data_IF_403855034896
#
_entry.id   IF_403855034896
#
_cell.length_a   1.000
_cell.length_b   1.000
_cell.length_c   1.000
_cell.angle_alpha   90.00
_cell.angle_beta   90.00
_cell.angle_gamma   90.00
#
_symmetry.space_group_name_H-M   'P 1'
#
loop_
_entity.id
_entity.type
_entity.pdbx_description
1 polymer ?
#
# COMPACT_ATOMS: atom_id res chain seq x y z
N UNK A 1 14.35 8.79 9.60
CA UNK A 1 13.68 9.77 10.11
C UNK A 1 12.86 9.71 11.89
N UNK A 2 13.04 9.96 12.77
CA UNK A 2 12.67 9.56 13.98
C UNK A 2 11.29 9.73 13.68
N UNK A 3 10.21 8.92 14.54
CA UNK A 3 9.14 8.53 14.49
C UNK A 3 8.25 10.29 15.54
N UNK A 4 9.08 11.06 15.85
CA UNK A 4 8.70 12.17 16.48
C UNK A 4 8.46 13.00 15.23
N UNK A 5 8.98 12.86 14.33
CA UNK A 5 8.84 13.85 13.15
C UNK A 5 8.05 13.50 12.43
N UNK A 6 7.55 12.22 12.53
CA UNK A 6 6.18 11.63 11.20
C UNK A 6 4.97 11.93 12.38
N UNK A 7 4.82 11.40 13.34
CA UNK A 7 3.91 12.12 14.12
C UNK A 7 3.65 13.73 14.00
N UNK A 8 4.22 14.57 14.63
CA UNK A 8 4.11 16.41 13.91
C UNK A 8 3.87 16.69 12.52
N UNK A 9 4.39 15.60 11.64
CA UNK A 9 4.11 15.84 10.33
C UNK A 9 2.58 15.74 9.90
N UNK A 10 2.49 14.07 10.32
CA UNK A 10 0.83 13.36 10.27
C UNK A 10 -0.10 14.23 10.44
N UNK A 11 0.15 15.36 11.92
CA UNK A 11 -0.90 16.07 12.21
C UNK A 11 -1.22 17.57 11.29
N UNK A 12 -0.13 18.26 11.28
CA UNK A 12 0.01 19.09 10.16
C UNK A 12 -0.73 18.63 9.23
N UNK A 13 -0.20 17.52 7.93
CA UNK A 13 -0.25 17.08 7.08
C UNK A 13 -2.42 17.01 6.86
N UNK A 14 -2.38 16.18 8.10
CA UNK A 14 -4.08 16.09 8.38
C UNK A 14 -5.09 17.36 7.92
N UNK A 15 -4.57 18.56 8.49
CA UNK A 15 -4.78 19.74 8.67
C UNK A 15 -5.04 20.40 7.17
N UNK A 16 -4.48 19.94 6.25
CA UNK A 16 -4.38 20.99 4.52
C UNK A 16 -5.13 19.67 3.38
N UNK A 17 -5.60 20.24 2.73
CA UNK A 17 -6.88 20.04 1.81
C UNK A 17 -6.22 19.23 0.79
N UNK A 18 -5.26 19.71 0.37
CA UNK A 18 -3.95 18.69 -0.47
C UNK A 18 -3.99 17.43 0.00
N UNK A 19 -3.47 17.31 1.23
CA UNK A 19 -3.06 16.20 2.07
C UNK A 19 -4.73 15.12 2.13
N UNK A 20 -5.18 16.01 2.47
CA UNK A 20 -6.66 15.06 2.83
C UNK A 20 -7.07 14.48 1.33
N UNK A 21 -6.85 15.30 0.16
CA UNK A 21 -7.09 14.41 -1.27
C UNK A 21 -6.31 13.67 -1.44
N UNK A 22 -4.57 13.88 -1.39
CA UNK A 22 -3.75 13.20 -1.30
C UNK A 22 -4.37 11.42 -0.76
N UNK A 23 -4.74 11.84 0.93
CA UNK A 23 -5.16 10.46 1.34
C UNK A 23 -6.16 9.96 0.44
N UNK A 24 -7.32 10.21 0.40
CA UNK A 24 -8.44 9.85 -0.24
C UNK A 24 -7.87 8.99 -1.70
N UNK A 25 -6.94 9.72 -2.62
CA UNK A 25 -6.99 9.18 -3.68
C UNK A 25 -5.56 8.12 -3.13
N UNK A 26 -4.70 8.06 -2.01
CA UNK A 26 -3.93 7.10 -1.94
C UNK A 26 -4.51 5.43 -1.60
N UNK A 27 -5.81 5.68 -0.60
CA UNK A 27 -6.44 4.59 0.25
C UNK A 27 -7.64 4.36 -0.88
N UNK A 28 -8.56 5.39 -1.13
CA UNK A 28 -9.51 4.69 -2.59
C UNK A 28 -9.44 4.31 -3.63
N UNK A 29 -9.80 3.21 -4.10
CA UNK A 29 -9.69 2.55 -5.33
C UNK A 29 -10.97 3.82 -6.38
N UNK A 30 -10.10 3.61 -7.98
CA UNK A 30 -11.13 4.21 -8.79
C UNK A 30 -12.71 3.73 -8.30
N UNK A 31 -13.32 4.77 -8.51
CA UNK A 31 -15.25 4.43 -8.58
C UNK A 31 -15.19 3.70 -9.95
N UNK A 32 -15.63 2.61 -10.41
CA UNK A 32 -16.21 1.87 -11.59
C UNK A 32 -17.56 2.23 -11.85
N UNK A 33 -17.81 2.48 -13.11
CA UNK A 33 -19.15 2.82 -13.61
C UNK A 33 -19.67 1.87 -13.36
N UNK A 34 -21.04 2.45 -12.76
CA UNK A 34 -21.87 2.00 -12.34
C UNK A 34 -21.94 1.04 -10.86
N UNK A 35 -20.88 0.83 -10.60
CA UNK A 35 -20.22 0.44 -9.21
C UNK A 35 -20.45 1.02 -8.06
N UNK A 36 -20.76 0.22 -6.76
CA UNK A 36 -20.71 1.41 -5.35
C UNK A 36 -19.48 2.13 -5.06
N UNK A 37 -20.08 3.52 -4.65
CA UNK A 37 -18.31 4.52 -4.28
C UNK A 37 -17.66 3.79 -3.68
N UNK A 38 -16.32 3.69 -3.73
CA UNK A 38 -15.50 3.16 -3.22
C UNK A 38 -15.02 3.48 -1.42
N UNK A 39 -14.59 2.71 -0.98
CA UNK A 39 -14.37 2.94 0.72
C UNK A 39 -13.71 1.82 1.49
N UNK A 40 -13.10 2.69 2.39
CA UNK A 40 -11.79 1.92 2.58
C UNK A 40 -11.55 0.84 3.43
N UNK A 41 -10.82 0.18 2.98
CA UNK A 41 -10.46 -1.35 3.29
C UNK A 41 -9.14 -1.31 3.67
N UNK A 42 -8.55 -2.20 4.74
CA UNK A 42 -8.02 -2.08 5.45
C UNK A 42 -7.73 -3.66 6.22
N UNK A 43 -6.61 -3.77 6.67
CA UNK A 43 -6.45 -4.87 7.39
C UNK A 43 -6.92 -4.81 8.99
N UNK A 44 -8.16 -5.21 9.86
CA UNK A 44 -8.47 -5.11 11.20
C UNK A 44 -8.17 -6.76 11.88
N UNK A 45 -7.03 -7.54 11.44
CA UNK A 45 -6.35 -8.34 12.62
C UNK A 45 -5.10 -8.02 12.90
N UNK A 46 -5.15 -8.45 14.00
CA UNK A 46 -3.42 -8.03 15.01
C UNK A 46 -2.52 -8.64 14.41
N UNK A 47 -2.48 -9.45 13.51
CA UNK A 47 -1.45 -10.00 12.94
C UNK A 47 -1.45 -10.46 10.80
N UNK A 48 -0.65 -9.65 10.20
CA UNK A 48 -0.69 -10.40 8.74
C UNK A 48 0.81 -10.62 8.53
N UNK A 49 0.74 -11.98 7.96
CA UNK A 49 1.95 -12.68 7.24
C UNK A 49 2.29 -12.55 6.09
N UNK A 50 3.57 -11.83 5.81
CA UNK A 50 3.30 -11.59 4.09
C UNK A 50 4.07 -13.23 3.73
N UNK A 51 4.26 -13.49 2.76
CA UNK A 51 5.31 -14.87 2.55
C UNK A 51 5.78 -14.57 0.71
N UNK A 52 6.95 -14.28 0.54
CA UNK A 52 7.90 -14.96 -0.56
C UNK A 52 7.79 -16.16 -0.79
N UNK A 53 6.95 -16.55 -2.12
CA UNK A 53 6.97 -17.59 -2.74
C UNK A 53 7.92 -18.49 -3.61
N UNK A 54 9.01 -17.15 -3.96
CA UNK A 54 10.15 -17.53 -4.30
C UNK A 54 10.96 -16.59 -3.83
N UNK A 55 12.83 -16.54 -4.23
CA UNK A 55 13.50 -15.44 -3.76
C UNK A 55 13.93 -14.26 -4.62
N UNK A 56 13.06 -14.25 -5.83
CA UNK A 56 12.74 -12.90 -6.80
C UNK A 56 14.34 -12.36 -6.72
N UNK A 57 14.95 -12.88 -6.54
CA UNK A 57 16.59 -12.11 -6.70
C UNK A 57 17.20 -12.05 -5.48
N UNK A 58 18.45 -11.21 -5.49
CA UNK A 58 19.41 -11.11 -4.97
C UNK A 58 18.86 -9.47 -3.80
N UNK A 59 18.72 -9.66 -2.70
CA UNK A 59 18.34 -9.12 -1.70
C UNK A 59 17.09 -8.55 -1.83
N UNK A 60 15.82 -8.80 -2.47
CA UNK A 60 14.65 -8.76 -2.11
C UNK A 60 13.67 -8.80 -0.91
N UNK A 61 14.37 -9.97 -0.31
CA UNK A 61 13.76 -10.52 0.90
C UNK A 61 14.13 -9.77 2.07
N UNK A 62 15.45 -8.96 2.25
CA UNK A 62 16.09 -8.43 3.24
C UNK A 62 15.25 -6.89 2.46
N UNK A 63 15.01 -6.69 1.83
CA UNK A 63 14.15 -5.52 1.27
C UNK A 63 12.96 -5.28 1.96
N UNK A 64 12.11 -6.69 1.64
CA UNK A 64 10.77 -6.79 2.00
C UNK A 64 10.75 -6.73 4.08
N UNK A 65 11.83 -7.36 4.35
CA UNK A 65 11.59 -7.44 5.86
C UNK A 65 12.22 -5.71 6.30
N UNK A 66 12.86 -4.76 5.23
CA UNK A 66 13.16 -3.43 5.58
C UNK A 66 11.74 -2.59 5.74
N UNK A 67 10.75 -3.39 4.22
CA UNK A 67 9.05 -2.42 4.30
C UNK A 67 8.98 -2.93 5.77
N UNK A 68 8.84 -3.64 5.53
CA UNK A 68 8.05 -4.69 7.16
C UNK A 68 8.20 -4.24 8.24
N UNK A 69 9.42 -3.79 8.94
CA UNK A 69 9.69 -3.46 9.51
C UNK A 69 9.53 -1.80 9.54
N UNK A 70 10.02 -0.93 8.70
CA UNK A 70 9.58 0.15 8.53
C UNK A 70 7.59 0.28 8.48
N UNK A 71 6.90 -0.46 7.88
CA UNK A 71 5.46 -0.05 8.02
C UNK A 71 5.17 -0.67 9.53
N UNK A 72 5.51 -1.09 10.43
CA UNK A 72 4.91 -1.50 11.73
C UNK A 72 5.43 -0.43 12.59
N UNK A 73 6.80 0.17 12.51
CA UNK A 73 7.01 1.26 12.57
C UNK A 73 6.36 2.50 12.32
N UNK A 74 5.78 2.91 11.15
CA UNK A 74 4.81 3.90 10.89
C UNK A 74 3.15 3.81 11.82
N UNK A 75 2.97 2.62 12.05
CA UNK A 75 1.81 2.42 12.55
C UNK A 75 2.08 1.26 13.61
N UNK A 76 1.32 1.02 14.36
CA UNK A 76 1.55 -0.29 15.41
C UNK A 76 0.05 -0.61 15.67
N UNK A 77 -1.08 -0.49 15.07
CA UNK A 77 -2.09 -1.34 15.20
C UNK A 77 -2.05 -2.94 14.66
N UNK A 78 -1.41 -2.87 13.64
CA UNK A 78 -1.06 -4.42 12.65
C UNK A 78 -0.11 -4.55 12.59
N UNK A 79 0.09 -6.42 12.96
CA UNK A 79 2.00 -6.79 13.15
C UNK A 79 2.24 -7.30 12.03
N UNK A 80 2.59 -6.49 11.18
CA UNK A 80 3.22 -7.23 9.77
C UNK A 80 4.39 -7.75 10.31
N UNK A 81 4.40 -9.24 9.57
CA UNK A 81 5.37 -10.19 9.46
C UNK A 81 6.01 -10.72 8.66
N UNK A 82 7.53 -10.93 8.20
CA UNK A 82 7.37 -11.95 7.00
C UNK A 82 7.91 -13.20 7.43
N UNK A 83 7.26 -14.13 6.65
CA UNK A 83 7.21 -15.60 7.33
C UNK A 83 6.86 -16.55 6.48
N UNK A 84 6.30 -17.60 6.64
CA UNK A 84 5.91 -18.71 6.05
C UNK A 84 4.42 -19.33 6.55
N UNK A 85 4.11 -18.92 7.82
CA UNK A 85 2.75 -19.73 8.91
C UNK A 85 1.63 -19.17 8.30
N UNK A 86 0.82 -19.60 7.71
CA UNK A 86 -0.60 -18.80 7.22
C UNK A 86 -0.44 -17.14 6.66
N UNK A 87 -0.02 -17.69 5.17
CA UNK A 87 0.22 -16.09 4.64
C UNK A 87 -0.86 -15.45 4.40
N UNK A 88 -1.27 -14.50 4.88
CA UNK A 88 -2.23 -13.65 4.00
C UNK A 88 -2.19 -12.45 2.98
N UNK A 89 -0.52 -12.16 2.75
CA UNK A 89 -0.11 -11.95 1.78
C UNK A 89 0.73 -12.91 0.74
N UNK A 90 1.08 -13.22 -0.14
CA UNK A 90 2.37 -13.74 -0.83
C UNK A 90 2.47 -13.11 -2.06
N UNK A 91 3.53 -12.96 -2.31
CA UNK A 91 4.12 -12.39 -3.23
C UNK A 91 4.74 -13.45 -4.09
N UNK A 92 5.23 -14.04 -5.55
CA UNK A 92 5.55 -14.20 -6.26
C UNK A 92 6.41 -13.74 -7.78
N UNK A 93 6.97 -13.96 -7.63
CA UNK A 93 7.89 -13.61 -9.27
C UNK A 93 8.08 -14.44 -10.33
N UNK A 94 8.00 -14.26 -11.34
CA UNK A 94 8.03 -15.15 -12.72
C UNK A 94 8.90 -14.53 -13.71
N UNK A 95 9.55 -15.54 -14.06
CA UNK A 95 9.66 -15.56 -15.67
C UNK A 95 8.80 -14.56 -16.85
N UNK A 96 8.91 -14.04 -17.68
CA UNK A 96 8.11 -13.08 -18.50
C UNK A 96 7.36 -14.53 -19.43
N UNK A 97 7.74 -15.46 -19.59
CA UNK A 97 7.02 -16.03 -20.74
C UNK A 97 6.25 -16.60 -19.69
N UNK A 98 6.53 -17.32 -18.60
CA UNK A 98 5.38 -17.72 -17.32
C UNK A 98 4.27 -16.79 -16.90
N UNK A 99 4.94 -15.76 -16.71
CA UNK A 99 3.93 -14.82 -16.43
C UNK A 99 2.65 -14.67 -17.39
N UNK A 100 3.02 -14.41 -18.74
CA UNK A 100 2.29 -14.05 -19.93
C UNK A 100 1.32 -15.09 -19.89
N UNK A 101 1.97 -16.74 -19.83
CA UNK A 101 1.30 -17.67 -19.78
C UNK A 101 0.12 -17.79 -19.49
N UNK A 102 0.37 -17.64 -17.79
CA UNK A 102 -0.79 -17.51 -16.34
C UNK A 102 -1.37 -16.22 -16.20
N UNK A 103 -0.83 -14.70 -16.86
CA UNK A 103 -1.81 -14.07 -16.57
C UNK A 103 -1.53 -13.03 -17.41
N UNK A 104 -0.69 -13.21 -18.86
CA UNK A 104 -1.25 -12.28 -19.68
C UNK A 104 -2.72 -11.38 -20.01
N UNK A 105 -3.60 -11.89 -20.45
CA UNK A 105 -5.19 -11.47 -20.28
C UNK A 105 -5.61 -10.80 -19.14
N UNK A 106 -4.84 -11.05 -18.13
CA UNK A 106 -6.02 -10.45 -17.11
C UNK A 106 -4.82 -9.83 -16.42
N UNK A 107 -3.81 -9.18 -16.69
CA UNK A 107 -2.39 -8.10 -16.04
C UNK A 107 -2.39 -7.02 -16.59
N UNK A 108 -2.63 -6.12 -15.26
CA UNK A 108 -1.55 -4.68 -15.58
C UNK A 108 -0.39 -4.57 -15.73
N UNK A 109 0.18 -4.50 -17.20
CA UNK A 109 1.72 -3.98 -17.11
C UNK A 109 2.53 -5.29 -16.93
N UNK A 110 3.12 -5.29 -15.59
CA UNK A 110 4.33 -5.95 -15.41
C UNK A 110 3.51 -6.80 -13.79
N UNK A 111 2.49 -6.24 -13.38
CA UNK A 111 1.87 -7.14 -12.01
C UNK A 111 0.65 -7.73 -12.41
N UNK A 112 0.04 -8.84 -11.79
CA UNK A 112 -1.11 -9.13 -11.33
C UNK A 112 -1.43 -9.21 -9.62
N UNK A 113 -2.39 -8.35 -9.61
CA UNK A 113 -2.39 -8.24 -8.10
C UNK A 113 -4.15 -8.71 -7.52
N UNK A 114 -4.14 -9.83 -7.05
CA UNK A 114 -5.69 -9.68 -6.59
C UNK A 114 -6.07 -9.72 -4.97
N UNK A 115 -6.64 -9.25 -4.86
CA UNK A 115 -7.25 -8.43 -3.41
C UNK A 115 -8.55 -9.21 -2.79
N UNK A 116 -8.52 -9.90 -2.13
CA UNK A 116 -9.56 -10.48 -1.10
C UNK A 116 -10.20 -9.57 -0.12
N UNK A 117 -11.59 -8.98 -0.17
CA UNK A 117 -12.18 -8.25 0.65
C UNK A 117 -13.58 -8.80 1.15
N UNK A 118 -13.55 -8.72 2.58
CA UNK A 118 -14.83 -9.48 3.12
C UNK A 118 -15.04 -8.22 4.10
N UNK A 119 -16.39 -7.53 4.45
CA UNK A 119 -17.32 -6.97 5.37
C UNK A 119 -16.42 -7.09 6.77
N UNK A 120 -15.75 -5.87 7.53
CA UNK A 120 -15.53 -4.71 6.81
C UNK A 120 -14.46 -4.59 6.18
N UNK A 121 -13.36 -5.38 5.79
CA UNK A 121 -11.58 -5.44 5.32
C UNK A 121 -11.22 -6.22 4.54
N UNK A 122 -9.80 -6.33 4.67
CA UNK A 122 -9.14 -7.22 3.59
C UNK A 122 -8.79 -8.71 4.56
N UNK A 123 -9.04 -9.92 3.57
CA UNK A 123 -8.87 -10.82 3.77
C UNK A 123 -6.96 -11.62 3.32
N UNK A 124 -7.47 -11.13 2.46
CA UNK A 124 -6.12 -12.07 1.57
C UNK A 124 -5.54 -10.89 0.40
N UNK A 125 -4.20 -10.85 0.15
CA UNK A 125 -3.57 -10.62 -1.45
C UNK A 125 -2.84 -11.10 -2.26
N UNK A 126 -2.85 -11.28 -3.34
CA UNK A 126 -1.84 -12.38 -4.22
C UNK A 126 -1.04 -11.40 -5.05
N UNK A 127 0.42 -11.16 -5.02
CA UNK A 127 1.01 -10.10 -5.77
C UNK A 127 1.84 -10.97 -6.96
N UNK A 128 1.34 -10.98 -7.86
CA UNK A 128 2.36 -11.67 -9.38
C UNK A 128 3.52 -10.54 -9.91
N UNK A 129 4.43 -10.59 -10.01
CA UNK A 129 5.19 -9.80 -10.33
C UNK A 129 6.28 -10.51 -12.11
N UNK A 130 5.49 -10.12 -12.88
CA UNK A 130 6.69 -10.10 -13.92
C UNK A 130 8.18 -9.80 -13.70
N UNK A 131 8.94 -10.51 -13.15
CA UNK A 131 10.22 -10.39 -12.99
C UNK A 131 11.25 -10.14 -14.19
N UNK A 132 10.79 -10.90 -15.25
CA UNK A 132 11.43 -10.80 -16.79
C UNK A 132 11.42 -9.18 -17.26
N UNK A 133 10.51 -8.82 -16.88
CA UNK A 133 10.61 -7.37 -17.63
C UNK A 133 10.99 -5.80 -16.82
N UNK A 134 11.76 -6.26 -15.55
CA UNK A 134 11.89 -5.51 -14.81
C UNK A 134 13.52 -5.20 -15.63
N UNK A 135 14.14 -3.90 -16.00
CA UNK A 135 15.36 -2.92 -16.17
C UNK A 135 16.26 -3.44 -15.00
N UNK A 136 15.72 -4.22 -13.73
CA UNK A 136 17.14 -4.74 -12.58
C UNK A 136 16.26 -4.74 -11.47
N UNK A 137 17.27 -4.71 -10.52
CA UNK A 137 16.85 -5.16 -9.18
C UNK A 137 16.04 -3.60 -8.45
N UNK A 138 16.35 -2.27 -9.54
CA UNK A 138 16.00 -1.05 -8.58
C UNK A 138 14.32 -0.77 -8.99
N UNK A 139 13.98 -1.38 -10.64
CA UNK A 139 12.48 -1.32 -10.61
C UNK A 139 11.56 -2.47 -10.26
N UNK A 140 12.62 -3.49 -9.86
CA UNK A 140 11.66 -4.78 -9.12
C UNK A 140 11.63 -4.48 -7.76
N UNK A 141 12.25 -3.72 -7.29
CA UNK A 141 11.82 -3.46 -5.67
C UNK A 141 10.78 -2.03 -5.50
N UNK A 142 10.67 -1.35 -6.36
CA UNK A 142 10.04 0.06 -6.87
C UNK A 142 8.81 -0.75 -6.93
N UNK A 143 8.53 -1.48 -7.84
CA UNK A 143 7.28 -2.76 -8.22
C UNK A 143 6.78 -3.11 -6.95
N UNK A 144 8.12 -4.04 -6.06
CA UNK A 144 7.37 -4.99 -4.88
C UNK A 144 6.45 -4.05 -3.99
N UNK A 145 7.38 -2.54 -3.39
CA UNK A 145 6.45 -1.55 -2.36
C UNK A 145 5.50 -1.31 -3.31
N UNK A 146 5.48 -0.92 -4.17
CA UNK A 146 4.13 -0.37 -4.98
C UNK A 146 2.94 -1.46 -4.78
N UNK A 147 3.04 -2.40 -5.04
CA UNK A 147 2.19 -3.59 -4.73
C UNK A 147 1.94 -3.88 -3.56
N UNK A 148 2.99 -4.33 -2.62
CA UNK A 148 2.77 -3.99 -1.12
C UNK A 148 1.95 -2.91 -0.48
N UNK A 149 1.90 -1.65 -1.07
CA UNK A 149 1.37 -0.35 -0.79
C UNK A 149 -0.12 -0.69 -0.87
N UNK A 150 -0.33 -1.44 -1.68
CA UNK A 150 -2.18 -1.74 -2.15
C UNK A 150 -2.74 -2.72 -1.41
N UNK A 151 -1.60 -3.93 -1.07
CA UNK A 151 -1.77 -5.31 -0.37
C UNK A 151 -2.31 -4.66 0.60
N UNK A 152 -1.57 -3.62 1.67
CA UNK A 152 -1.84 -2.93 2.90
C UNK A 152 -3.05 -2.22 2.87
N UNK A 153 -3.93 -1.74 2.28
CA UNK A 153 -5.13 -1.19 1.77
C UNK A 153 -5.01 0.00 1.09
N UNK A 154 -4.09 0.09 0.96
CA UNK A 154 -3.76 1.98 -0.55
C UNK A 154 -4.22 1.76 -2.06
N UNK A 155 -5.64 1.31 -1.85
CA UNK A 155 -6.78 1.14 -3.21
C UNK A 155 -6.13 2.10 -4.57
N UNK A 156 -5.97 2.87 -4.18
CA UNK A 156 -6.12 4.14 -5.34
C UNK A 156 -4.32 3.99 -5.80
N UNK A 157 -4.89 5.17 -7.14
CA UNK A 157 -3.31 5.65 -7.56
C UNK A 157 -3.16 6.93 -8.17
N UNK A 158 -1.49 7.60 -8.29
CA UNK A 158 -1.64 8.71 -8.44
C UNK A 158 -0.88 8.78 -10.29
N UNK A 159 -1.96 9.78 -10.86
CA UNK A 159 -1.38 9.67 -12.16
C UNK A 159 -0.94 11.72 -12.65
N UNK A 160 -0.91 12.38 -11.78
CA UNK A 160 -0.59 13.13 -11.91
C UNK A 160 1.25 13.57 -11.77
N UNK A 161 2.01 13.73 -13.24
CA UNK A 161 3.25 13.45 -13.35
C UNK A 161 4.19 14.68 -12.05
N UNK A 162 3.53 15.62 -11.21
CA UNK A 162 4.43 16.11 -10.06
C UNK A 162 4.37 14.82 -8.35
N UNK A 163 3.57 13.47 -8.73
CA UNK A 163 3.53 13.17 -7.72
C UNK A 163 4.70 11.56 -8.14
N UNK A 164 5.49 11.94 -9.61
CA UNK A 164 6.36 10.95 -9.63
C UNK A 164 7.01 10.72 -8.93
N UNK A 165 7.64 11.19 -8.05
CA UNK A 165 9.01 11.11 -7.11
C UNK A 165 8.38 10.98 -5.90
N UNK A 166 7.19 11.64 -5.46
CA UNK A 166 6.38 11.86 -4.15
C UNK A 166 5.61 10.67 -3.26
N UNK A 167 5.33 9.60 -4.47
CA UNK A 167 4.56 8.53 -3.57
C UNK A 167 5.19 7.35 -4.69
N UNK A 168 5.02 6.15 -3.57
CA UNK A 168 5.44 4.79 -4.30
C UNK A 168 3.75 4.41 -5.34
N UNK A 169 2.99 5.34 -5.51
CA UNK A 169 1.45 4.21 -5.56
C UNK A 169 1.51 5.40 -7.07
N UNK A 170 2.18 6.20 -7.34
CA UNK A 170 2.73 6.59 -9.05
C UNK A 170 2.30 5.46 -9.96
N UNK A 171 1.23 5.25 -11.16
CA UNK A 171 1.39 4.90 -12.21
C UNK A 171 3.03 4.41 -12.70
N UNK A 172 3.64 5.27 -12.75
CA UNK A 172 5.11 4.42 -12.90
C UNK A 172 6.05 4.94 -12.00
N UNK A 173 5.98 4.69 -10.95
CA UNK A 173 6.78 5.22 -9.86
C UNK A 173 8.18 4.15 -9.73
N UNK A 174 9.21 4.73 -10.10
CA UNK A 174 10.51 4.47 -9.20
C UNK A 174 10.79 4.64 -8.12
N UNK A 175 10.04 4.70 -7.00
CA UNK A 175 10.56 4.71 -5.30
C UNK A 175 10.63 3.56 -4.96
N UNK A 176 11.64 3.57 -4.28
CA UNK A 176 11.81 2.34 -3.33
C UNK A 176 11.80 2.36 -2.07
N UNK A 177 11.01 3.80 -1.56
CA UNK A 177 10.62 3.87 -0.41
C UNK A 177 9.30 4.68 -0.20
N UNK A 178 8.46 4.61 0.94
CA UNK A 178 7.39 5.27 1.08
C UNK A 178 7.96 7.05 1.32
N UNK A 179 7.22 8.25 0.65
CA UNK A 179 7.51 9.38 1.30
C UNK A 179 7.24 9.84 2.76
N UNK A 180 7.04 11.10 3.16
CA UNK A 180 6.54 11.49 4.21
C UNK A 180 5.21 11.41 4.19
N UNK A 181 4.42 11.66 3.64
CA UNK A 181 3.39 11.44 2.83
C UNK A 181 2.70 10.19 3.07
N UNK A 182 3.49 9.50 2.39
CA UNK A 182 2.78 8.21 2.20
C UNK A 182 2.74 7.29 3.59
N UNK A 183 4.23 7.90 4.28
CA UNK A 183 4.05 7.04 5.59
C UNK A 183 2.86 7.57 6.85
N UNK A 184 2.57 9.14 6.40
CA UNK A 184 1.16 9.61 7.55
C UNK A 184 0.27 9.35 6.79
N UNK A 185 -0.05 9.02 5.45
CA UNK A 185 -1.19 8.20 5.06
C UNK A 185 -1.35 6.29 5.81
N UNK A 186 -0.37 5.63 5.55
CA UNK A 186 -0.22 4.46 6.42
C UNK A 186 -0.66 4.88 7.98
N UNK A 187 -0.05 5.81 8.51
CA UNK A 187 -0.09 5.67 9.73
C UNK A 187 -2.08 5.95 10.17
N UNK A 188 -1.79 7.00 9.32
CA UNK A 188 -3.46 7.54 9.69
C UNK A 188 -4.76 6.43 8.95
N UNK A 189 -4.26 5.89 7.92
CA UNK A 189 -5.24 4.20 7.70
C UNK A 189 -5.51 3.59 8.77
N UNK A 190 -4.29 2.84 9.58
CA UNK A 190 -3.97 2.14 10.99
C UNK A 190 -4.49 3.24 12.00
N UNK A 191 -4.73 4.01 11.72
CA UNK A 191 -4.94 5.00 13.11
C UNK A 191 -7.19 4.59 13.64
N UNK A 192 -7.56 4.64 15.21
CA UNK A 192 -8.25 4.22 15.74
C UNK A 192 -9.49 5.37 15.05
N UNK A 193 -9.22 6.32 13.99
CA UNK A 193 -10.01 7.54 13.37
C UNK A 193 -10.03 6.88 12.20
N UNK A 194 -9.55 6.04 11.59
CA UNK A 194 -9.75 5.42 9.92
C UNK A 194 -10.59 4.15 10.62
N UNK A 195 -11.72 3.69 9.90
CA UNK A 195 -12.59 2.19 9.99
C UNK A 195 -12.50 1.73 8.50
N UNK A 196 -12.38 0.74 8.20
CA UNK A 196 -12.92 -0.08 7.04
C UNK A 196 -14.50 0.19 6.84
N UNK A 197 -14.78 0.49 5.54
CA UNK A 197 -16.00 0.82 5.34
C UNK A 197 -16.36 2.10 5.45
N UNK A 198 -15.02 3.58 5.66
CA UNK A 198 -15.34 5.03 5.62
C UNK A 198 -15.23 5.28 4.31
N UNK A 199 -16.61 6.41 3.69
CA UNK A 199 -16.46 6.64 2.73
C UNK A 199 -15.27 7.49 2.37
N UNK A 200 -15.10 8.73 1.07
CA UNK A 200 -14.24 9.53 1.08
C UNK A 200 -14.51 11.18 2.09
N UNK A 201 -16.04 11.07 2.16
CA UNK A 201 -16.44 12.31 3.21
C UNK A 201 -16.27 11.88 4.18
N UNK A 202 -16.46 10.61 4.68
CA UNK A 202 -16.10 10.19 6.06
C UNK A 202 -14.70 9.89 6.44
N UNK A 203 -14.01 9.38 5.60
CA UNK A 203 -11.95 9.50 5.75
C UNK A 203 -11.72 10.78 5.92
N UNK A 204 -12.42 12.20 5.30
CA UNK A 204 -11.76 13.15 4.99
C UNK A 204 -12.47 14.44 6.74
N UNK A 205 -13.57 14.12 6.93
CA UNK A 205 -13.85 14.30 8.02
C UNK A 205 -13.46 13.94 9.61
N UNK A 206 -12.83 12.94 9.45
CA UNK A 206 -12.21 12.26 10.78
C UNK A 206 -10.80 12.60 10.41
N UNK A 207 -10.25 12.73 9.61
CA UNK A 207 -8.76 13.45 9.51
C UNK A 207 -9.05 15.21 9.45
N UNK A 208 -9.62 15.90 9.22
CA UNK A 208 -9.89 17.20 10.20
C UNK A 208 -9.93 17.21 12.06
N UNK A 209 -10.97 16.17 12.21
CA UNK A 209 -10.94 16.20 13.70
C UNK A 209 -9.86 15.63 14.27
N UNK A 210 -8.85 14.58 13.71
CA UNK A 210 -7.63 14.34 14.12
C UNK A 210 -6.78 15.31 14.44
N UNK A 211 -6.70 16.11 13.34
CA UNK A 211 -5.40 17.69 13.18
C UNK A 211 -6.07 18.42 14.29
N UNK A 212 -7.06 18.86 15.11
CA UNK A 212 -7.57 19.27 16.02
C UNK A 212 -7.40 18.97 17.54
N UNK A 213 -7.06 17.52 17.74
CA UNK A 213 -7.11 16.99 18.81
C UNK A 213 -5.84 17.65 19.65
N UNK A 214 -5.64 18.22 21.07
CA UNK A 214 -4.97 18.41 21.61
C UNK A 214 -3.88 17.07 21.62
N UNK A 215 -2.46 17.48 21.80
CA UNK A 215 -1.80 16.12 21.90
C UNK A 215 -1.39 15.95 23.61
#
# INVERSE_FOLDING_TARGET
>A
MALTSLGRHTKEAAGRASFRRYFTTMVLGATEEGGPDPVVAKWERPQVTVKLLNDGGPGVESYLRRLVARLNRMQQEVRFVVGSRQPRITVRFLPHDDYVLRHGDSSVGTTHTRYYRSSPGLISARIVIDAGRQDGPGQLKATLIHELTHAIGCAGHFTDPADRRASVLYQASHVTSWSQNDAAVVRLLYSPWIRSGMTAGQARAALRRYARTKD
#
